data_IF_208225963499
#
_entry.id   IF_208225963499
#
_cell.length_a   1.000
_cell.length_b   1.000
_cell.length_c   1.000
_cell.angle_alpha   90.00
_cell.angle_beta   90.00
_cell.angle_gamma   90.00
#
_symmetry.space_group_name_H-M   'P 1'
#
loop_
_entity.id
_entity.type
_entity.pdbx_description
1 polymer ?
#
# COMPACT_ATOMS: atom_id res chain seq x y z
N UNK A 1 4.13 -1.44 -13.03
CA UNK A 1 4.53 -0.91 -12.17
C UNK A 1 6.32 -0.62 -13.17
N UNK A 2 6.39 0.71 -13.19
CA UNK A 2 7.63 1.12 -13.88
C UNK A 2 8.42 2.07 -12.80
N UNK A 3 9.85 2.16 -13.22
CA UNK A 3 10.51 2.96 -11.54
C UNK A 3 10.63 3.91 -12.39
N UNK A 4 10.50 5.19 -12.08
CA UNK A 4 10.98 6.28 -12.51
C UNK A 4 12.19 7.11 -11.55
N UNK A 5 12.52 6.81 -10.77
CA UNK A 5 13.88 7.34 -9.73
C UNK A 5 14.07 6.55 -8.87
N UNK A 6 15.09 5.80 -8.40
CA UNK A 6 15.81 5.92 -7.31
C UNK A 6 16.54 6.17 -6.68
N UNK A 7 16.35 6.60 -5.21
CA UNK A 7 16.83 7.39 -4.03
C UNK A 7 17.72 6.69 -2.92
N UNK A 8 18.77 6.65 -2.64
CA UNK A 8 19.39 6.17 -1.60
C UNK A 8 19.54 7.54 -0.45
N UNK A 9 18.47 7.34 0.31
CA UNK A 9 19.57 7.98 1.38
C UNK A 9 20.61 7.66 2.35
N UNK A 10 21.31 7.87 2.86
CA UNK A 10 22.52 7.11 3.34
C UNK A 10 22.57 7.75 5.35
N UNK A 11 21.79 8.36 5.63
CA UNK A 11 21.42 8.77 6.47
C UNK A 11 20.65 8.12 7.72
N UNK A 12 19.14 7.45 7.15
CA UNK A 12 18.98 6.93 7.58
C UNK A 12 18.40 4.98 6.53
N UNK A 13 19.82 4.68 6.24
CA UNK A 13 19.90 3.30 5.43
C UNK A 13 19.14 3.14 4.58
N UNK A 14 18.17 3.77 3.75
CA UNK A 14 17.17 3.63 3.73
C UNK A 14 17.24 3.70 1.93
N UNK A 15 16.28 3.07 0.85
CA UNK A 15 16.25 3.35 -0.86
C UNK A 15 14.44 3.83 -0.74
N UNK A 16 14.79 4.73 -0.97
CA UNK A 16 13.24 5.37 -1.46
C UNK A 16 13.25 5.24 -3.66
N UNK A 17 11.98 4.47 -4.08
CA UNK A 17 11.39 4.44 -5.14
C UNK A 17 10.40 5.40 -6.01
N UNK A 18 10.49 6.01 -6.94
CA UNK A 18 9.40 6.84 -7.64
C UNK A 18 8.92 6.01 -8.49
N UNK A 19 7.46 5.59 -8.14
CA UNK A 19 7.07 4.30 -9.09
C UNK A 19 5.83 4.45 -10.00
N UNK A 20 5.68 5.01 -10.59
CA UNK A 20 4.45 4.44 -12.07
C UNK A 20 3.46 3.30 -11.52
N UNK A 21 2.36 3.41 -11.33
CA UNK A 21 1.48 2.33 -11.25
C UNK A 21 -0.19 3.05 -11.49
N UNK A 22 -0.60 2.01 -12.34
CA UNK A 22 -1.80 1.46 -12.67
C UNK A 22 -2.80 2.00 -11.02
N UNK A 23 -3.94 2.27 -11.82
CA UNK A 23 -5.34 2.03 -10.91
C UNK A 23 -5.26 0.67 -10.32
N UNK A 24 -5.72 -0.42 -11.00
CA UNK A 24 -5.57 -1.79 -11.11
C UNK A 24 -4.48 -2.46 -9.95
N UNK A 25 -3.03 -1.85 -10.29
CA UNK A 25 -2.01 -2.09 -9.49
C UNK A 25 -2.31 -1.88 -7.86
N UNK A 26 -2.73 -0.45 -7.45
CA UNK A 26 -3.20 0.07 -6.38
C UNK A 26 -4.12 -0.52 -5.70
N UNK A 27 -5.11 -0.54 -6.13
CA UNK A 27 -6.42 -1.74 -5.92
C UNK A 27 -5.70 -3.17 -5.29
N UNK A 28 -4.84 -4.15 -6.09
CA UNK A 28 -4.25 -5.31 -5.91
C UNK A 28 -3.79 -4.88 -4.74
N UNK A 29 -2.75 -3.86 -4.70
CA UNK A 29 -1.94 -3.95 -3.12
C UNK A 29 -2.90 -3.14 -1.93
N UNK A 30 -3.63 -2.52 -1.84
CA UNK A 30 -4.19 -1.95 -0.83
C UNK A 30 -5.32 -4.04 -0.24
N UNK A 31 -5.84 -4.43 -1.53
CA UNK A 31 -6.85 -5.34 -0.94
C UNK A 31 -5.37 -6.54 -0.22
N UNK A 32 -3.82 -6.67 -0.78
CA UNK A 32 -3.17 -7.22 -0.16
C UNK A 32 -3.19 -6.64 1.48
N UNK A 33 -3.15 -5.86 1.34
CA UNK A 33 -2.82 -5.43 2.96
C UNK A 33 -3.86 -5.40 3.57
N UNK A 34 -4.82 -5.14 2.70
CA UNK A 34 -6.17 -5.91 3.81
C UNK A 34 -6.47 -7.21 3.94
N UNK A 35 -5.93 -8.10 3.49
CA UNK A 35 -6.18 -9.40 3.68
C UNK A 35 -5.11 -9.83 4.87
N UNK A 36 -3.78 -9.24 4.52
CA UNK A 36 -2.88 -9.06 5.74
C UNK A 36 -3.59 -8.73 6.59
N UNK A 37 -3.75 -7.52 7.16
CA UNK A 37 -4.50 -6.88 8.42
C UNK A 37 -5.70 -7.73 9.26
N UNK A 38 -6.63 -8.26 7.80
CA UNK A 38 -7.54 -9.16 8.45
C UNK A 38 -7.62 -10.63 8.93
N UNK A 39 -6.55 -10.99 8.50
CA UNK A 39 -6.02 -12.30 8.65
C UNK A 39 -4.99 -12.84 9.68
N UNK A 40 -4.29 -11.99 10.18
CA UNK A 40 -2.60 -12.27 10.24
C UNK A 40 -2.69 -11.32 11.98
N UNK A 41 -1.58 -12.39 12.86
CA UNK A 41 -1.24 -11.43 14.13
C UNK A 41 -0.18 -10.31 14.08
N UNK A 42 0.02 -9.66 14.88
CA UNK A 42 1.13 -8.87 14.54
C UNK A 42 3.00 -9.57 14.56
N UNK A 43 2.48 -10.72 15.28
CA UNK A 43 3.74 -12.12 15.15
C UNK A 43 3.97 -12.11 13.63
N UNK A 44 2.95 -12.76 13.05
CA UNK A 44 2.85 -13.13 11.46
C UNK A 44 3.27 -12.23 11.08
N UNK A 45 2.70 -10.80 11.15
CA UNK A 45 2.96 -9.65 10.27
C UNK A 45 4.37 -9.48 9.98
N UNK A 46 5.20 -9.14 11.72
CA UNK A 46 6.59 -8.79 11.80
C UNK A 46 7.54 -10.33 10.97
N UNK A 47 7.04 -10.90 10.77
CA UNK A 47 7.48 -12.58 10.10
C UNK A 47 7.66 -12.40 8.76
N UNK A 48 6.42 -11.83 8.35
CA UNK A 48 6.41 -11.68 6.43
C UNK A 48 6.55 -10.48 6.41
N UNK A 49 6.40 -9.55 6.72
CA UNK A 49 6.30 -7.67 6.26
C UNK A 49 7.40 -7.12 7.00
N UNK A 50 8.09 -7.83 7.97
CA UNK A 50 9.34 -6.86 8.38
C UNK A 50 8.36 -5.61 9.56
N UNK A 51 7.29 -5.53 9.51
CA UNK A 51 6.87 -4.51 10.12
C UNK A 51 6.32 -4.63 11.18
N UNK A 52 6.10 -3.81 12.47
CA UNK A 52 6.09 -3.96 13.70
C UNK A 52 5.18 -4.99 14.14
N UNK A 53 3.66 -4.14 13.35
CA UNK A 53 2.65 -4.41 13.50
C UNK A 53 1.61 -3.88 12.57
N UNK A 54 -0.01 -4.82 12.86
CA UNK A 54 -1.09 -4.00 12.78
C UNK A 54 -1.14 -2.60 12.35
N UNK A 55 -0.60 -1.92 13.42
CA UNK A 55 -0.90 -0.02 13.21
C UNK A 55 0.10 0.41 12.33
N UNK A 56 1.49 0.03 12.36
CA UNK A 56 2.29 0.51 11.51
C UNK A 56 1.52 0.10 9.60
N UNK A 57 1.51 -1.19 9.27
CA UNK A 57 0.74 -1.47 8.27
C UNK A 57 -0.37 -1.06 7.32
N UNK A 58 -1.69 -0.88 8.58
CA UNK A 58 -2.71 -0.01 8.44
C UNK A 58 -2.55 1.57 7.79
N UNK A 59 -1.14 1.99 8.48
CA UNK A 59 -0.78 3.29 7.74
C UNK A 59 -0.37 3.45 6.24
N UNK A 60 0.19 2.12 5.79
CA UNK A 60 0.49 2.07 4.17
C UNK A 60 -0.98 1.54 3.67
N UNK A 61 -2.15 0.98 3.96
CA UNK A 61 -3.27 0.75 3.83
C UNK A 61 -3.96 1.98 3.55
N UNK A 62 -4.06 3.09 4.83
CA UNK A 62 -4.81 4.00 4.64
C UNK A 62 -3.48 5.33 3.19
N UNK A 63 -2.77 5.46 3.32
CA UNK A 63 -1.82 6.12 2.07
C UNK A 63 -2.76 5.06 0.41
N UNK A 64 -2.44 3.85 0.27
CA UNK A 64 -3.04 3.72 -0.68
C UNK A 64 -5.28 3.60 -1.01
N UNK A 65 -5.73 3.80 -0.09
CA UNK A 65 -6.93 4.18 0.23
C UNK A 65 -6.91 5.73 -0.22
N UNK A 66 -6.37 6.41 -0.03
CA UNK A 66 -5.90 7.78 -0.27
C UNK A 66 -5.69 8.09 -1.67
N UNK A 67 -4.73 7.50 -2.66
CA UNK A 67 -4.41 7.06 -4.17
C UNK A 67 -5.90 6.53 -4.40
N UNK A 68 -6.82 6.01 -3.98
CA UNK A 68 -7.62 5.11 -4.81
C UNK A 68 -8.85 6.32 -4.65
N UNK A 69 -9.13 6.98 -3.37
CA UNK A 69 -10.45 8.09 -3.49
C UNK A 69 -9.42 8.97 -4.58
N UNK A 70 -8.74 9.44 -4.73
CA UNK A 70 -7.73 10.57 -5.87
C UNK A 70 -7.84 10.07 -7.31
N UNK A 71 -8.21 8.84 -7.62
CA UNK A 71 -8.66 8.37 -9.18
C UNK A 71 -9.58 8.96 -9.96
N UNK A 72 -9.72 9.56 -11.19
CA UNK A 72 -10.51 10.20 -11.86
C UNK A 72 -11.63 9.56 -12.18
N UNK A 73 -11.55 7.96 -12.55
CA UNK A 73 -12.70 7.26 -13.02
C UNK A 73 -13.15 6.42 -12.06
N UNK A 74 -13.22 7.39 -10.93
CA UNK A 74 -14.27 6.37 -9.94
C UNK A 74 -15.43 5.10 -10.37
N UNK A 75 -16.02 5.29 -11.24
CA UNK A 75 -16.63 4.02 -11.89
C UNK A 75 -16.58 2.88 -11.88
N UNK A 76 -15.04 2.78 -12.24
CA UNK A 76 -14.14 1.31 -12.00
C UNK A 76 -13.72 1.54 -11.18
N UNK A 77 -14.14 2.08 -9.76
CA UNK A 77 -13.62 1.29 -8.39
C UNK A 77 -14.42 -0.07 -8.23
N UNK A 78 -13.70 -0.77 -7.62
CA UNK A 78 -14.27 -2.24 -7.12
C UNK A 78 -15.50 -1.62 -6.32
N UNK A 79 -16.65 -1.83 -5.67
CA UNK A 79 -18.44 -1.69 -4.39
C UNK A 79 -17.29 -1.46 -3.57
N UNK A 80 -16.02 -2.28 -3.27
CA UNK A 80 -16.00 -2.06 -1.62
C UNK A 80 -15.31 -0.73 -1.51
N UNK A 81 -14.51 0.06 -2.35
CA UNK A 81 -13.86 1.11 -2.58
C UNK A 81 -15.10 2.21 -2.63
N UNK A 82 -15.73 1.73 -2.93
CA UNK A 82 -16.96 3.08 -3.60
C UNK A 82 -17.28 3.93 -2.42
N UNK A 83 -17.53 4.00 -1.08
CA UNK A 83 -17.73 4.94 0.00
C UNK A 83 -16.43 4.91 0.47
N UNK A 84 -15.43 5.23 -0.20
CA UNK A 84 -14.18 5.50 0.55
C UNK A 84 -14.28 7.35 0.32
#
# INVERSE_FOLDING_TARGET
>A
MDILKINYISEADVTLFDIRLSESEVIIYADCLNYVLSHLSDEQIYEKTECSNQKELSHYLEDLKTLIKSMEHKSYLPDRYKDL
#
